data_IF_630466244262
#
_entry.id   IF_630466244262
#
_cell.length_a   1.000
_cell.length_b   1.000
_cell.length_c   1.000
_cell.angle_alpha   90.00
_cell.angle_beta   90.00
_cell.angle_gamma   90.00
#
_symmetry.space_group_name_H-M   'P 1'
#
loop_
_entity.id
_entity.type
_entity.pdbx_description
1 polymer ?
#
# COMPACT_ATOMS: atom_id res chain seq x y z
N UNK A 1 -19.70 0.88 -6.38
CA UNK A 1 -19.47 1.33 -5.11
C UNK A 1 -19.11 3.13 -5.20
N UNK A 2 -19.68 3.78 -4.41
CA UNK A 2 -18.91 4.90 -4.40
C UNK A 2 -18.87 5.58 -3.11
N UNK A 3 -18.56 5.02 -2.00
CA UNK A 3 -18.43 5.36 -0.95
C UNK A 3 -17.52 4.21 -0.21
N UNK A 4 -16.61 4.19 0.79
CA UNK A 4 -16.08 3.37 1.82
C UNK A 4 -15.42 4.26 2.81
N UNK A 5 -16.40 2.93 3.93
CA UNK A 5 -15.72 3.01 5.15
C UNK A 5 -14.47 2.33 5.65
N UNK A 6 -13.83 3.11 6.66
CA UNK A 6 -12.55 2.41 7.15
C UNK A 6 -13.23 1.34 8.35
N UNK A 7 -12.09 0.01 8.04
CA UNK A 7 -12.39 -0.55 9.44
C UNK A 7 -10.85 -1.25 9.55
N UNK A 8 -10.36 -0.85 10.87
CA UNK A 8 -9.26 -1.25 11.79
C UNK A 8 -9.30 -2.71 11.87
N UNK A 9 -8.64 -3.83 11.42
CA UNK A 9 -8.33 -4.65 11.65
C UNK A 9 -6.99 -5.50 12.43
N UNK A 10 -6.80 -6.73 13.11
CA UNK A 10 -5.68 -7.52 13.28
C UNK A 10 -5.21 -8.34 11.54
N UNK A 11 -6.61 -9.01 11.52
CA UNK A 11 -6.35 -9.91 10.03
C UNK A 11 -7.34 -9.06 9.33
N UNK A 12 -7.29 -9.15 7.77
CA UNK A 12 -8.44 -8.88 7.16
C UNK A 12 -9.15 -10.48 6.84
N UNK A 13 -10.51 -9.86 6.93
CA UNK A 13 -11.09 -11.37 7.06
C UNK A 13 -10.96 -11.63 5.71
N UNK A 14 -11.50 -13.39 5.63
CA UNK A 14 -11.86 -14.07 4.39
C UNK A 14 -12.77 -13.58 3.14
N UNK A 15 -13.85 -13.42 4.20
CA UNK A 15 -14.99 -12.42 3.04
C UNK A 15 -14.90 -11.32 3.13
N UNK A 16 -14.94 -10.23 2.59
CA UNK A 16 -15.06 -9.00 2.38
C UNK A 16 -16.27 -8.35 1.84
N UNK A 17 -16.64 -7.45 2.72
CA UNK A 17 -17.99 -6.16 2.41
C UNK A 17 -17.77 -5.49 1.45
N UNK A 18 -18.36 -4.74 0.52
CA UNK A 18 -18.63 -4.02 -0.39
C UNK A 18 -18.69 -2.93 0.26
N UNK A 19 -17.92 -2.00 -0.25
CA UNK A 19 -17.66 -0.23 0.41
C UNK A 19 -17.06 -0.51 1.62
N UNK A 20 -16.03 -1.36 1.83
CA UNK A 20 -15.44 -1.32 3.65
C UNK A 20 -14.30 -1.57 2.80
N UNK A 21 -12.91 -0.50 3.64
CA UNK A 21 -11.77 -0.28 3.40
C UNK A 21 -11.38 -0.92 4.87
N UNK A 22 -10.80 -2.32 4.78
CA UNK A 22 -9.48 -3.01 5.91
C UNK A 22 -8.66 -2.74 5.73
N UNK A 23 -8.03 -2.48 7.12
CA UNK A 23 -6.74 -2.19 7.07
C UNK A 23 -5.99 -2.70 8.30
N UNK A 24 -5.52 -3.50 8.05
CA UNK A 24 -4.17 -4.02 9.17
C UNK A 24 -2.82 -3.27 9.30
N UNK A 25 -2.61 -2.60 10.33
CA UNK A 25 -1.58 -1.23 10.23
C UNK A 25 -0.25 -2.28 10.82
N UNK A 26 -0.45 -3.66 11.79
CA UNK A 26 0.62 -4.66 11.88
C UNK A 26 1.24 -5.00 10.27
N UNK A 27 0.30 -5.35 9.52
CA UNK A 27 0.53 -6.54 8.55
C UNK A 27 1.05 -5.29 7.47
N UNK A 28 0.81 -3.93 7.53
CA UNK A 28 0.60 -3.13 6.60
C UNK A 28 0.29 -3.44 5.01
N UNK A 29 -1.13 -4.02 5.29
CA UNK A 29 -1.79 -3.79 4.27
C UNK A 29 -3.16 -3.62 4.90
N UNK A 30 -3.29 -2.66 3.24
CA UNK A 30 -5.32 -2.46 3.05
C UNK A 30 -6.29 -3.54 2.12
N UNK A 31 -7.08 -3.67 2.17
CA UNK A 31 -7.51 -4.37 1.03
C UNK A 31 -9.15 -4.09 1.43
N UNK A 32 -9.53 -4.02 -0.19
CA UNK A 32 -11.00 -4.17 -0.08
C UNK A 32 -11.61 -4.43 -1.24
N UNK A 33 -12.77 -4.57 -1.59
CA UNK A 33 -13.33 -4.84 -3.05
C UNK A 33 -13.51 -3.70 -3.92
N UNK A 34 -13.43 -3.94 -5.01
CA UNK A 34 -12.92 -2.95 -6.12
C UNK A 34 -13.85 -2.05 -6.17
N UNK A 35 -13.59 -0.61 -6.59
CA UNK A 35 -14.67 -0.23 -6.51
C UNK A 35 -16.07 -0.03 -7.69
N UNK A 36 -15.63 -0.67 -8.61
CA UNK A 36 -15.81 -0.64 -10.04
C UNK A 36 -16.83 -1.58 -9.64
N UNK A 37 -17.26 -2.55 -8.37
CA UNK A 37 -18.32 -3.37 -8.58
C UNK A 37 -17.95 -4.83 -9.14
N UNK A 38 -16.91 -5.08 -9.76
CA UNK A 38 -17.07 -6.65 -10.10
C UNK A 38 -16.91 -7.26 -9.09
N UNK A 39 -16.75 -7.81 -7.78
CA UNK A 39 -16.40 -7.67 -6.47
C UNK A 39 -14.74 -8.50 -6.49
N UNK A 40 -13.64 -8.14 -7.61
CA UNK A 40 -12.41 -8.34 -7.30
C UNK A 40 -11.92 -7.89 -6.06
N UNK A 41 -10.79 -8.83 -5.30
CA UNK A 41 -10.67 -8.50 -4.38
C UNK A 41 -8.96 -7.31 -4.74
N UNK A 42 -9.02 -6.16 -4.05
CA UNK A 42 -7.60 -4.80 -4.49
C UNK A 42 -6.93 -5.04 -3.02
N UNK A 43 -5.69 -5.48 -3.58
CA UNK A 43 -4.49 -5.23 -1.97
C UNK A 43 -4.04 -4.34 -2.19
N UNK A 44 -3.81 -3.04 -1.32
CA UNK A 44 -3.03 -2.24 -1.29
C UNK A 44 -1.84 -2.29 -0.29
N UNK A 45 -0.60 -2.81 -0.64
CA UNK A 45 0.72 -2.21 0.21
C UNK A 45 0.58 -1.21 1.21
N UNK A 46 0.84 -1.04 2.08
CA UNK A 46 0.82 0.29 2.57
C UNK A 46 2.67 0.37 3.17
N UNK A 47 2.80 1.57 3.19
CA UNK A 47 4.14 2.06 3.81
C UNK A 47 5.02 3.16 2.63
N UNK A 48 6.16 3.34 2.90
CA UNK A 48 7.06 4.21 2.68
C UNK A 48 7.33 4.36 0.83
N UNK A 49 7.12 2.98 0.54
CA UNK A 49 7.22 2.75 -1.04
C UNK A 49 5.86 2.38 -1.46
N UNK A 50 4.98 2.21 -0.83
CA UNK A 50 3.54 1.48 -1.52
C UNK A 50 2.45 2.91 -1.38
N UNK A 51 1.36 2.49 -0.50
CA UNK A 51 0.38 3.64 -0.39
C UNK A 51 0.26 3.67 0.42
N UNK A 52 -0.10 5.45 1.40
CA UNK A 52 -0.72 5.70 2.85
C UNK A 52 -2.47 5.46 2.40
N UNK A 53 -2.47 5.86 4.28
CA UNK A 53 -4.11 5.59 4.42
C UNK A 53 -4.38 6.59 5.62
N UNK A 54 -4.83 7.76 5.39
CA UNK A 54 -5.27 8.37 6.23
C UNK A 54 -6.89 8.19 6.50
N UNK A 55 -7.37 9.21 7.63
CA UNK A 55 -8.40 8.56 8.36
C UNK A 55 -9.41 9.92 8.92
N UNK A 56 -10.30 10.30 8.53
CA UNK A 56 -11.21 11.36 9.38
C UNK A 56 -12.49 10.87 9.55
N UNK A 57 -12.83 10.77 10.45
CA UNK A 57 -14.26 10.61 11.08
C UNK A 57 -14.76 9.42 10.57
N UNK A 58 -13.69 8.52 11.06
CA UNK A 58 -14.30 7.02 10.18
C UNK A 58 -14.07 7.04 8.65
N UNK A 59 -13.73 7.91 7.94
CA UNK A 59 -13.23 7.66 6.30
C UNK A 59 -12.04 7.97 6.12
N UNK A 60 -11.87 7.26 5.13
CA UNK A 60 -10.59 6.55 4.44
C UNK A 60 -9.96 7.56 3.79
N UNK A 61 -8.69 7.90 3.43
CA UNK A 61 -8.01 8.81 2.53
C UNK A 61 -7.14 7.80 2.40
N UNK A 62 -6.65 7.55 0.54
CA UNK A 62 -5.67 6.79 0.08
C UNK A 62 -5.24 7.52 -0.61
N UNK A 63 -3.45 7.25 -0.60
CA UNK A 63 -2.79 7.81 -1.73
C UNK A 63 -1.50 6.78 -1.84
N UNK A 64 -0.94 7.02 -3.57
CA UNK A 64 -1.41 7.43 -4.72
C UNK A 64 -3.04 6.95 -5.04
N UNK A 65 -3.36 6.97 -6.53
CA UNK A 65 -4.36 6.23 -6.45
C UNK A 65 -4.17 4.98 -6.78
N UNK A 66 -5.33 4.33 -6.80
CA UNK A 66 -5.72 2.86 -7.08
C UNK A 66 -5.93 2.73 -8.23
N UNK A 67 -4.67 2.33 -9.24
CA UNK A 67 -4.54 1.50 -10.35
C UNK A 67 -5.10 0.01 -9.97
N UNK A 68 -6.33 -0.40 -11.15
CA UNK A 68 -6.67 -1.98 -11.20
C UNK A 68 -6.35 -2.61 -12.60
N UNK A 69 -5.67 -2.00 -13.42
CA UNK A 69 -5.22 -2.20 -14.83
C UNK A 69 -4.91 -3.80 -14.54
N UNK A 70 -4.50 -4.56 -14.18
CA UNK A 70 -4.29 -6.05 -14.48
C UNK A 70 -5.94 -6.79 -14.22
N UNK A 71 -6.75 -6.13 -13.59
CA UNK A 71 -8.27 -6.62 -13.60
C UNK A 71 -9.08 -6.53 -14.80
N UNK A 72 -10.42 -7.12 -15.20
CA UNK A 72 -10.60 -6.84 -16.63
C UNK A 72 -11.72 -5.81 -16.12
N UNK A 73 -11.68 -4.84 -14.80
CA UNK A 73 -12.48 -4.07 -15.27
C UNK A 73 -11.41 -2.54 -15.55
N UNK A 74 -10.14 -2.46 -15.81
CA UNK A 74 -9.12 -1.73 -15.88
C UNK A 74 -9.59 -0.10 -14.96
N UNK A 75 -10.01 -0.90 -13.74
CA UNK A 75 -10.55 0.55 -13.09
C UNK A 75 -9.30 1.34 -12.36
N UNK A 76 -9.50 2.66 -12.11
CA UNK A 76 -8.65 3.43 -11.57
C UNK A 76 -9.15 4.58 -10.95
N UNK A 77 -9.04 4.89 -9.49
CA UNK A 77 -9.54 5.58 -8.78
C UNK A 77 -8.86 6.30 -7.98
N UNK A 78 -9.09 7.34 -6.80
CA UNK A 78 -8.59 7.77 -5.59
C UNK A 78 -9.67 7.57 -4.74
N UNK A 79 -9.36 7.35 -3.34
CA UNK A 79 -10.82 7.34 -2.53
C UNK A 79 -9.76 8.65 -1.48
N UNK A 80 -10.79 9.29 -1.34
CA UNK A 80 -11.14 10.59 -0.44
C UNK A 80 -12.12 10.64 0.55
N UNK A 81 -11.81 10.87 1.82
CA UNK A 81 -12.69 10.70 3.04
C UNK A 81 -14.08 9.86 2.29
N UNK A 82 -13.42 8.82 2.44
CA UNK A 82 -14.08 7.93 1.75
C UNK A 82 -14.86 7.65 0.37
N UNK A 83 -14.88 8.60 0.01
CA UNK A 83 -15.56 8.85 -1.86
C UNK A 83 -14.86 8.26 -2.75
N UNK A 84 -14.85 7.66 -3.78
CA UNK A 84 -14.74 7.59 -4.81
C UNK A 84 -13.96 8.27 -5.70
N UNK A 85 -13.25 8.84 -6.31
CA UNK A 85 -13.31 9.80 -7.05
C UNK A 85 -12.33 9.17 -8.30
N UNK A 86 -13.51 8.93 -9.63
CA UNK A 86 -12.89 8.25 -11.03
C UNK A 86 -11.79 8.79 -11.62
N UNK A 87 -10.84 8.24 -12.14
CA UNK A 87 -9.79 8.47 -12.93
C UNK A 87 -9.86 7.58 -14.56
N UNK A 88 -9.12 8.30 -15.83
CA UNK A 88 -9.29 7.18 -16.42
C UNK A 88 -8.76 5.77 -16.16
N UNK A 89 -9.32 5.04 -16.77
CA UNK A 89 -9.30 3.27 -16.85
C UNK A 89 -7.84 3.09 -17.14
N UNK A 90 -7.06 2.30 -16.58
CA UNK A 90 -5.74 1.98 -17.03
C UNK A 90 -5.84 1.41 -18.00
N UNK A 91 -5.13 2.00 -18.80
CA UNK A 91 -4.61 1.55 -20.54
C UNK A 91 -3.44 0.46 -20.00
N UNK A 92 -3.53 -0.71 -21.14
CA UNK A 92 -2.19 -1.76 -21.13
C UNK A 92 -1.04 -1.19 -20.76
N UNK A 93 -0.89 -0.12 -21.12
CA UNK A 93 0.86 0.43 -21.43
C UNK A 93 0.73 1.03 -19.97
N UNK A 94 -0.50 2.02 -19.39
CA UNK A 94 -0.23 2.68 -18.24
C UNK A 94 0.30 1.53 -17.46
N UNK A 95 -0.88 0.59 -17.32
CA UNK A 95 -0.10 -0.88 -16.13
C UNK A 95 1.01 -0.81 -16.17
N UNK A 96 1.57 -1.23 -17.10
CA UNK A 96 3.09 -1.69 -17.54
C UNK A 96 4.02 -1.02 -17.27
N UNK A 97 3.86 0.78 -17.40
CA UNK A 97 4.56 1.30 -17.01
C UNK A 97 4.44 1.69 -15.05
N UNK A 98 2.91 1.93 -14.44
CA UNK A 98 2.99 1.45 -13.26
C UNK A 98 3.56 0.58 -12.63
N UNK A 99 3.44 -0.70 -13.16
CA UNK A 99 4.03 -1.88 -12.57
C UNK A 99 5.51 -1.67 -12.20
N UNK A 100 6.76 -1.18 -13.56
CA UNK A 100 7.86 -1.13 -13.34
C UNK A 100 8.14 -0.17 -12.35
N UNK A 101 7.45 1.29 -12.51
CA UNK A 101 7.40 2.18 -11.35
C UNK A 101 7.63 1.87 -10.01
N UNK A 102 6.84 0.99 -9.67
CA UNK A 102 6.20 0.98 -8.34
C UNK A 102 7.51 -0.73 -7.64
N UNK A 103 7.74 -0.90 -8.79
CA UNK A 103 9.05 -2.18 -8.54
C UNK A 103 10.29 -1.70 -8.32
N UNK A 104 10.83 -0.48 -9.23
CA UNK A 104 12.02 0.28 -9.25
C UNK A 104 11.68 0.89 -7.68
N UNK A 105 10.60 1.53 -7.31
CA UNK A 105 10.69 1.86 -6.22
C UNK A 105 10.81 1.23 -4.93
N UNK A 106 10.43 0.18 -4.70
CA UNK A 106 10.34 -1.01 -3.87
C UNK A 106 12.18 -1.23 -3.64
N UNK A 107 11.99 -1.72 -4.88
CA UNK A 107 13.86 -1.97 -4.72
C UNK A 107 15.32 -0.98 -3.81
N UNK A 108 14.81 0.64 -4.81
CA UNK A 108 15.46 1.48 -4.11
C UNK A 108 15.42 1.69 -2.60
N UNK A 109 13.78 1.27 -1.63
CA UNK A 109 13.83 1.46 -0.75
C UNK A 109 14.41 0.28 0.47
N UNK A 110 13.97 -1.02 -0.36
CA UNK A 110 14.89 -2.26 0.33
C UNK A 110 16.37 -1.83 0.46
N UNK A 111 17.20 -1.53 -0.74
CA UNK A 111 18.24 -1.24 -1.08
C UNK A 111 18.56 -0.15 0.05
N UNK A 112 17.69 0.97 0.26
CA UNK A 112 18.28 2.21 1.34
C UNK A 112 18.30 1.67 2.87
N UNK A 113 17.24 0.59 2.96
CA UNK A 113 17.14 -0.13 4.66
C UNK A 113 18.45 -0.98 4.84
N UNK A 114 18.65 -1.68 3.81
CA UNK A 114 19.71 -2.55 3.89
C UNK A 114 21.34 -1.95 4.01
N UNK A 115 21.08 -0.59 3.27
CA UNK A 115 22.29 -0.12 3.41
C UNK A 115 22.67 0.91 4.78
N UNK A 116 21.31 1.19 5.57
CA UNK A 116 21.46 1.44 6.73
C UNK A 116 21.83 0.61 7.87
N UNK A 117 20.90 -0.59 7.92
CA UNK A 117 21.23 -2.06 8.51
C UNK A 117 22.60 -2.42 8.77
N UNK A 118 23.22 -2.33 7.46
CA UNK A 118 25.02 -2.51 7.24
C UNK A 118 25.93 -1.34 7.74
N UNK A 119 25.36 -0.56 8.00
CA UNK A 119 25.70 0.95 8.91
C UNK A 119 25.69 0.80 10.22
N UNK A 120 24.64 0.51 10.47
CA UNK A 120 24.41 0.25 12.05
C UNK A 120 25.16 -1.10 12.80
N UNK A 121 25.04 -1.39 12.13
CA UNK A 121 26.32 -3.10 12.03
C UNK A 121 27.60 -2.82 12.23
N UNK A 122 28.06 -1.79 11.29
CA UNK A 122 29.63 -1.43 11.24
C UNK A 122 29.73 -0.39 12.26
N UNK A 123 29.35 0.11 12.96
CA UNK A 123 28.85 1.03 14.54
C UNK A 123 29.09 0.51 15.61
N UNK A 124 28.22 -0.31 15.80
CA UNK A 124 28.13 -1.60 16.84
C UNK A 124 29.65 -1.97 16.87
N UNK A 125 30.12 -2.74 15.66
CA UNK A 125 30.82 -3.73 16.07
C UNK A 125 32.83 -2.89 16.56
N UNK A 126 32.62 -1.25 15.82
CA UNK A 126 33.60 -0.53 16.49
C UNK A 126 33.24 -0.16 17.88
N UNK A 127 32.19 -0.20 18.35
CA UNK A 127 31.99 0.73 19.68
C UNK A 127 32.33 -0.92 20.43
N UNK A 128 31.87 -1.82 20.33
CA UNK A 128 32.15 -3.50 20.93
C UNK A 128 33.78 -3.22 20.44
N UNK A 129 34.57 -2.88 19.63
CA UNK A 129 36.08 -2.86 19.56
C UNK A 129 37.08 -2.08 20.26
N UNK A 130 36.21 -0.94 20.93
CA UNK A 130 36.38 -0.07 21.86
C UNK A 130 36.87 -0.34 23.04
N UNK A 131 35.69 -1.08 22.86
CA UNK A 131 35.03 -1.71 24.60
C UNK A 131 36.06 -3.13 24.98
N UNK A 132 36.59 -3.99 24.19
CA UNK A 132 37.53 -4.56 24.84
C UNK A 132 37.04 -5.81 24.84
N UNK A 133 35.72 -6.27 24.48
CA UNK A 133 35.05 -7.42 24.26
C UNK A 133 35.41 -8.14 22.51
N UNK A 134 36.70 -8.54 22.70
CA UNK A 134 36.51 -9.70 21.31
C UNK A 134 36.92 -10.79 21.82
#
# INVERSE_FOLDING_TARGET
MTEFRLAKVHYVPAELEPGVLYVSDEYKIAMHLCACGCGSKVPVSLGPAGWTVTERNGKPTIRPSIGSGQLPCHSHYFITNGQVEWLRAMSAAQTVAALKFDHSRREAHYRDLNRRSRWWGRLWKRLLGLIGLG
#
